data_IF_998885250981
#
_entry.id   IF_998885250981
#
_cell.length_a   1.000
_cell.length_b   1.000
_cell.length_c   1.000
_cell.angle_alpha   90.00
_cell.angle_beta   90.00
_cell.angle_gamma   90.00
#
_symmetry.space_group_name_H-M   'P 1'
#
loop_
_entity.id
_entity.type
_entity.pdbx_description
1 polymer ?
#
# COMPACT_ATOMS: atom_id res chain seq x y z
N UNK A 1 3.98 6.30 -18.36
CA UNK A 1 3.66 4.93 -17.42
C UNK A 1 4.86 4.71 -16.06
N UNK A 2 6.13 5.14 -16.49
CA UNK A 2 6.57 4.67 -15.29
C UNK A 2 6.77 5.68 -13.92
N UNK A 3 6.31 7.04 -14.44
CA UNK A 3 6.20 8.19 -13.20
C UNK A 3 5.16 7.15 -12.55
N UNK A 4 3.70 6.71 -13.06
CA UNK A 4 2.42 6.86 -11.87
C UNK A 4 2.77 5.46 -11.41
N UNK A 5 3.44 4.51 -11.95
CA UNK A 5 4.33 3.41 -10.93
C UNK A 5 5.27 3.62 -9.56
N UNK A 6 5.74 5.19 -10.13
CA UNK A 6 6.70 5.75 -8.89
C UNK A 6 5.85 6.31 -8.09
N UNK A 7 4.75 6.64 -8.59
CA UNK A 7 3.87 7.07 -7.79
C UNK A 7 3.11 6.57 -6.37
N UNK A 8 2.27 5.63 -7.08
CA UNK A 8 2.17 4.37 -6.65
C UNK A 8 2.89 3.83 -5.64
N UNK A 9 3.94 3.33 -6.12
CA UNK A 9 5.05 2.66 -5.41
C UNK A 9 5.64 3.58 -4.10
N UNK A 10 5.40 5.12 -3.93
CA UNK A 10 6.09 5.49 -2.90
C UNK A 10 4.90 6.04 -1.94
N UNK A 11 4.07 6.32 -2.50
CA UNK A 11 2.69 5.99 -1.91
C UNK A 11 2.09 5.02 -1.42
N UNK A 12 2.18 3.39 -1.98
CA UNK A 12 2.10 2.54 -1.13
C UNK A 12 3.41 2.24 0.23
N UNK A 13 4.37 2.53 0.19
CA UNK A 13 5.72 2.93 0.48
C UNK A 13 5.37 3.35 2.04
N UNK A 14 5.14 4.65 1.90
CA UNK A 14 4.25 5.36 3.10
C UNK A 14 3.80 5.05 3.68
N UNK A 15 2.01 4.42 3.14
CA UNK A 15 1.34 3.83 3.79
C UNK A 15 2.02 2.71 4.77
N UNK A 16 2.38 1.73 4.26
CA UNK A 16 3.26 0.13 4.34
C UNK A 16 4.01 0.78 5.77
N UNK A 17 4.64 1.65 5.79
CA UNK A 17 5.86 2.03 6.32
C UNK A 17 5.49 2.39 7.99
N UNK A 18 4.06 3.72 7.80
CA UNK A 18 3.49 3.97 8.91
C UNK A 18 2.30 2.70 9.53
N UNK A 19 1.86 1.55 8.61
CA UNK A 19 1.43 0.69 9.64
C UNK A 19 2.20 0.09 10.12
N UNK A 20 3.23 -0.77 9.66
CA UNK A 20 4.03 -1.78 10.04
C UNK A 20 4.97 -0.92 11.48
N UNK A 21 5.00 0.70 11.61
CA UNK A 21 5.55 1.19 12.33
C UNK A 21 4.44 1.51 13.43
N UNK A 22 3.46 1.74 13.02
CA UNK A 22 1.98 1.50 14.33
C UNK A 22 2.37 0.29 15.10
N UNK A 23 2.41 -1.08 14.48
CA UNK A 23 2.35 -2.10 14.58
C UNK A 23 3.80 -2.59 15.76
N UNK A 24 4.35 -2.21 15.17
CA UNK A 24 5.75 -2.48 15.98
C UNK A 24 5.35 -1.23 17.56
N UNK A 25 5.38 -0.21 17.38
CA UNK A 25 5.96 0.93 18.34
C UNK A 25 4.45 1.10 19.53
N UNK A 26 3.29 1.26 19.13
CA UNK A 26 1.89 1.52 19.47
C UNK A 26 1.24 0.43 20.10
N UNK A 27 0.84 0.72 21.08
CA UNK A 27 0.28 -0.13 22.19
C UNK A 27 -1.63 -0.05 21.15
N UNK A 28 -2.47 -1.14 22.06
CA UNK A 28 -3.53 -0.89 21.00
C UNK A 28 -4.63 -0.57 21.65
N UNK A 29 -4.41 1.06 22.18
CA UNK A 29 -5.31 1.61 22.94
C UNK A 29 -5.45 2.75 22.11
N UNK A 30 -7.00 3.28 22.37
CA UNK A 30 -7.38 4.63 21.57
C UNK A 30 -6.59 6.13 22.08
N UNK A 31 -5.76 5.98 22.29
CA UNK A 31 -5.60 7.60 22.71
C UNK A 31 -3.77 7.23 22.69
N UNK A 32 -2.75 6.50 22.61
CA UNK A 32 -1.44 6.29 21.96
C UNK A 32 -1.96 5.80 20.41
N UNK A 33 -2.78 5.26 19.67
CA UNK A 33 -3.48 4.95 18.31
C UNK A 33 -3.74 6.60 18.09
N UNK A 34 -4.60 7.17 18.81
CA UNK A 34 -5.14 8.76 18.35
C UNK A 34 -3.98 9.83 18.15
N UNK A 35 -2.69 9.48 18.77
CA UNK A 35 -1.63 10.86 19.40
C UNK A 35 -0.66 10.46 17.89
N UNK A 36 -0.77 8.99 17.84
CA UNK A 36 0.11 8.36 16.47
C UNK A 36 -0.25 8.58 14.99
N UNK A 37 -1.68 8.87 15.06
CA UNK A 37 -2.52 9.03 13.45
C UNK A 37 -2.17 10.61 13.23
N UNK A 38 -2.37 11.48 14.40
CA UNK A 38 -1.86 12.58 14.73
C UNK A 38 -0.47 13.45 14.12
N UNK A 39 0.69 12.45 14.76
CA UNK A 39 1.78 13.00 14.12
C UNK A 39 2.22 12.18 13.02
N UNK A 40 1.55 11.26 12.20
CA UNK A 40 2.09 10.61 11.07
C UNK A 40 0.87 11.15 9.98
N UNK A 41 -0.10 12.26 10.39
CA UNK A 41 -1.09 12.37 9.47
C UNK A 41 -0.12 13.62 8.82
N UNK A 42 0.79 14.13 8.95
CA UNK A 42 1.79 14.72 7.24
C UNK A 42 1.95 13.53 6.15
N UNK A 43 2.46 12.95 6.72
CA UNK A 43 2.55 11.53 5.39
C UNK A 43 1.83 10.85 5.25
N UNK A 44 1.02 10.90 5.90
CA UNK A 44 -0.18 10.41 5.43
C UNK A 44 -1.09 10.94 4.12
N UNK A 45 -1.17 12.13 4.55
CA UNK A 45 -1.59 13.50 3.59
C UNK A 45 -0.56 13.42 2.26
N UNK A 46 1.04 13.13 2.42
CA UNK A 46 1.82 13.01 1.48
C UNK A 46 1.14 11.87 0.42
N UNK A 47 1.23 10.73 1.20
CA UNK A 47 0.94 9.68 0.69
C UNK A 47 -0.20 9.22 -0.41
N UNK A 48 -1.32 9.59 0.21
CA UNK A 48 -2.47 9.82 -0.10
C UNK A 48 -2.61 10.89 -1.92
N UNK A 49 -1.66 12.49 -1.61
CA UNK A 49 -1.35 12.80 -2.64
C UNK A 49 -1.04 12.31 -3.53
N UNK A 50 0.12 11.47 -3.49
CA UNK A 50 0.55 10.77 -4.31
C UNK A 50 -0.05 9.72 -5.23
N UNK A 51 -1.06 8.65 -4.27
CA UNK A 51 -1.51 7.98 -4.65
C UNK A 51 -2.95 8.58 -5.40
N UNK A 52 -3.66 9.03 -5.28
CA UNK A 52 -4.44 10.08 -6.07
C UNK A 52 -4.15 10.54 -7.37
N UNK A 53 -2.64 11.40 -7.87
CA UNK A 53 -2.58 11.86 -8.47
C UNK A 53 -2.29 10.73 -9.65
N UNK A 54 -1.79 9.55 -8.90
CA UNK A 54 -1.26 8.28 -9.93
C UNK A 54 -2.60 7.25 -10.13
N UNK A 55 -3.78 7.58 -9.68
CA UNK A 55 -5.30 7.01 -9.68
C UNK A 55 -6.10 7.61 -10.71
N UNK A 56 -6.29 9.23 -10.45
CA UNK A 56 -6.26 9.81 -11.84
C UNK A 56 -5.97 9.69 -12.92
N UNK A 57 -4.55 9.86 -13.04
CA UNK A 57 -3.57 9.69 -14.63
C UNK A 57 -3.64 8.62 -14.86
N UNK A 58 -3.50 7.04 -13.91
CA UNK A 58 -3.32 6.13 -14.42
C UNK A 58 -4.44 5.65 -14.76
N UNK A 59 -6.03 6.10 -14.58
CA UNK A 59 -7.34 5.50 -15.24
C UNK A 59 -7.13 6.29 -16.46
N UNK A 60 -7.08 7.32 -16.69
CA UNK A 60 -6.81 7.46 -17.86
C UNK A 60 -6.04 7.19 -18.97
N UNK A 61 -4.88 6.15 -18.38
CA UNK A 61 -4.59 5.21 -19.28
C UNK A 61 -4.74 4.07 -19.61
N UNK A 62 -5.21 3.64 -18.36
CA UNK A 62 -5.13 1.64 -17.98
C UNK A 62 -6.73 1.88 -18.40
N UNK A 63 -7.52 2.96 -18.98
CA UNK A 63 -9.05 2.97 -19.00
C UNK A 63 -10.00 2.59 -17.71
N UNK A 64 -9.58 2.00 -16.41
CA UNK A 64 -9.97 1.30 -15.49
C UNK A 64 -9.33 1.86 -14.56
N UNK A 65 -10.17 2.12 -13.40
CA UNK A 65 -9.32 3.48 -11.94
C UNK A 65 -9.54 1.18 -11.59
N UNK A 66 -9.98 0.40 -11.36
CA UNK A 66 -10.02 -1.05 -10.98
C UNK A 66 -8.95 -1.90 -10.81
N UNK A 67 -8.72 -1.28 -12.39
CA UNK A 67 -7.03 -1.82 -12.25
C UNK A 67 -5.56 -0.91 -11.81
N UNK A 68 -5.85 0.03 -11.98
CA UNK A 68 -4.66 1.07 -11.33
C UNK A 68 -4.71 0.39 -9.49
N UNK A 69 -6.10 0.72 -9.16
CA UNK A 69 -5.89 0.75 -7.39
C UNK A 69 -5.70 -0.96 -6.91
N UNK A 70 -6.16 -1.89 -8.08
CA UNK A 70 -5.53 -3.47 -7.99
C UNK A 70 -3.82 -3.25 -8.47
N UNK A 71 -3.01 -2.79 -9.00
CA UNK A 71 -2.04 -2.40 -8.86
C UNK A 71 -1.18 -1.82 -7.73
N UNK A 72 -2.10 -0.77 -7.06
CA UNK A 72 -1.63 -0.40 -6.36
C UNK A 72 -1.70 -1.25 -4.60
N UNK A 73 -2.81 -1.79 -4.51
CA UNK A 73 -2.52 -2.75 -3.68
C UNK A 73 -2.02 -4.11 -3.60
N UNK A 74 -1.51 -4.41 -4.90
CA UNK A 74 -0.67 -5.41 -4.97
C UNK A 74 0.60 -5.02 -4.59
N UNK A 75 1.44 -3.90 -4.77
CA UNK A 75 2.39 -3.25 -4.28
C UNK A 75 2.16 -2.66 -3.09
N UNK A 76 0.98 -2.68 -2.15
CA UNK A 76 0.97 -2.33 -1.02
C UNK A 76 1.38 -3.08 -0.44
N UNK A 77 0.93 -4.60 -0.29
CA UNK A 77 0.39 -5.79 0.29
C UNK A 77 2.04 -7.01 0.12
N UNK A 78 2.98 -6.46 -0.96
CA UNK A 78 4.38 -6.94 -1.41
C UNK A 78 5.39 -5.68 -0.27
N UNK A 79 4.44 -4.17 0.31
CA UNK A 79 5.49 -3.37 0.72
C UNK A 79 5.30 -4.10 2.27
N UNK A 80 4.36 -4.07 2.84
CA UNK A 80 3.85 -4.69 4.34
C UNK A 80 4.40 -5.83 4.41
N UNK A 81 4.30 -7.01 3.26
CA UNK A 81 5.34 -8.05 3.55
C UNK A 81 6.63 -8.02 3.78
N UNK A 82 7.42 -7.10 2.91
CA UNK A 82 8.75 -6.67 3.10
C UNK A 82 9.21 -5.77 4.51
N UNK A 83 8.01 -4.95 5.02
CA UNK A 83 8.52 -4.30 6.25
C UNK A 83 8.24 -5.02 7.28
N UNK A 84 7.33 -6.34 7.29
CA UNK A 84 7.23 -7.23 8.57
C UNK A 84 8.20 -8.23 8.35
N UNK A 85 8.94 -8.62 7.42
CA UNK A 85 10.06 -9.03 7.61
C UNK A 85 11.63 -8.28 8.05
N UNK A 86 11.67 -7.15 7.59
CA UNK A 86 12.37 -5.86 7.99
C UNK A 86 12.56 -5.86 9.49
N UNK A 87 11.13 -5.15 9.97
CA UNK A 87 10.50 -4.69 11.13
C UNK A 87 10.09 -5.71 12.41
N UNK A 88 9.41 -6.05 12.23
CA UNK A 88 8.67 -7.38 12.95
C UNK A 88 9.48 -8.83 12.88
N UNK A 89 10.37 -8.69 12.07
CA UNK A 89 11.55 -10.14 12.00
C UNK A 89 10.07 -11.26 11.90
N UNK A 90 9.17 -11.17 10.76
CA UNK A 90 7.80 -12.37 11.00
C UNK A 90 8.40 -12.90 9.76
N UNK A 91 8.44 -13.60 9.80
CA UNK A 91 8.70 -15.05 8.25
C UNK A 91 7.15 -14.62 7.34
N UNK A 92 7.99 -14.73 6.40
CA UNK A 92 6.57 -14.74 4.78
C UNK A 92 5.72 -16.20 5.46
N UNK A 93 4.42 -16.54 5.97
CA UNK A 93 3.58 -17.24 5.72
C UNK A 93 3.33 -17.57 4.27
N UNK A 94 3.61 -19.12 4.26
CA UNK A 94 2.71 -19.98 2.53
C UNK A 94 1.56 -19.29 2.67
N UNK A 95 0.91 -18.79 3.24
CA UNK A 95 -0.91 -18.57 3.02
C UNK A 95 -0.72 -17.08 2.62
N UNK A 96 0.63 -15.86 3.11
CA UNK A 96 0.86 -14.74 3.32
C UNK A 96 1.35 -14.67 1.44
N UNK A 97 2.03 -15.48 1.07
CA UNK A 97 2.31 -15.60 -0.13
C UNK A 97 1.56 -15.89 -1.32
N UNK A 98 0.57 -17.26 -0.86
CA UNK A 98 -0.27 -17.28 -1.94
C UNK A 98 -1.53 -16.18 -1.91
N UNK A 99 -2.07 -15.42 -1.03
CA UNK A 99 -2.85 -14.11 -1.11
C UNK A 99 -1.98 -13.06 -2.06
N UNK A 100 -1.05 -12.88 -1.81
CA UNK A 100 -0.07 -12.05 -2.65
C UNK A 100 -0.03 -12.31 -4.26
N UNK A 101 0.01 -13.56 -4.21
CA UNK A 101 -0.01 -13.95 -5.56
C UNK A 101 -1.39 -14.01 -6.30
N UNK A 102 -2.03 -14.82 -5.50
CA UNK A 102 -3.72 -14.44 -6.02
C UNK A 102 -3.79 -13.17 -5.98
N UNK A 103 -3.57 -11.94 -5.47
CA UNK A 103 -4.14 -10.81 -5.67
C UNK A 103 -3.40 -10.06 -7.27
N UNK A 104 -2.12 -10.43 -7.68
CA UNK A 104 -1.03 -10.01 -8.49
C UNK A 104 -2.62 -10.43 -9.69
N UNK A 105 -2.75 -12.25 -9.61
CA UNK A 105 -3.61 -12.29 -10.39
C UNK A 105 -5.07 -11.47 -11.16
N UNK A 106 -5.78 -11.47 -9.95
CA UNK A 106 -6.86 -10.67 -10.01
C UNK A 106 -6.56 -9.17 -10.80
N UNK A 107 -5.58 -8.73 -10.12
CA UNK A 107 -5.00 -7.43 -10.78
C UNK A 107 -5.29 -7.83 -12.46
N UNK A 108 -4.87 -8.69 -13.22
CA UNK A 108 -4.85 -9.38 -14.83
C UNK A 108 -5.96 -9.11 -15.15
N UNK A 109 -6.86 -9.97 -14.26
CA UNK A 109 -8.26 -10.29 -14.91
C UNK A 109 -8.89 -9.02 -14.76
N UNK A 110 -8.97 -7.92 -14.23
CA UNK A 110 -9.39 -6.67 -13.58
C UNK A 110 -9.14 -6.19 -14.89
N UNK A 111 -8.74 -6.29 -16.19
CA UNK A 111 -8.71 -5.46 -17.03
C UNK A 111 -9.35 -6.02 -18.52
N UNK A 112 -10.34 -6.35 -18.50
CA UNK A 112 -11.49 -6.24 -19.52
C UNK A 112 -12.97 -5.93 -19.06
N UNK A 113 -12.71 -4.72 -18.95
CA UNK A 113 -14.32 -4.13 -19.49
C UNK A 113 -14.32 -2.90 -20.36
#
# INVERSE_FOLDING_TARGET
MGQILLLLLLGSLFIALVVTLQTKYIDPNWLDVGKYNLYTFPVMFIANTLLFIAFTKGQAIFGSLAVVVGIQIAIYMLSIALFSYLMLGQQLSWNTALGIALLVLAVFFLNRG
#
